data_IF_751545676108
#
_entry.id   IF_751545676108
#
_cell.length_a   1.000
_cell.length_b   1.000
_cell.length_c   1.000
_cell.angle_alpha   90.00
_cell.angle_beta   90.00
_cell.angle_gamma   90.00
#
_symmetry.space_group_name_H-M   'P 1'
#
loop_
_entity.id
_entity.type
_entity.pdbx_description
1 polymer ?
#
# COMPACT_ATOMS: atom_id res chain seq x y z
N UNK A 1 -16.45 -33.97 -32.05
CA UNK A 1 -17.40 -34.22 -33.57
C UNK A 1 -15.92 -34.49 -34.24
N UNK A 2 -16.57 -35.05 -35.53
CA UNK A 2 -15.98 -35.40 -36.86
C UNK A 2 -15.52 -34.19 -37.61
N UNK A 3 -13.88 -34.09 -37.64
CA UNK A 3 -13.44 -32.71 -37.84
C UNK A 3 -12.94 -32.21 -39.39
N UNK A 4 -13.97 -33.40 -40.07
CA UNK A 4 -14.26 -33.50 -42.04
C UNK A 4 -15.61 -32.53 -41.86
N UNK A 5 -16.55 -32.50 -40.88
CA UNK A 5 -17.90 -32.20 -41.68
C UNK A 5 -17.79 -31.01 -41.59
N UNK A 6 -18.62 -30.71 -42.65
CA UNK A 6 -19.24 -29.06 -43.63
C UNK A 6 -20.98 -29.41 -42.76
N UNK A 7 -20.66 -28.27 -41.80
CA UNK A 7 -22.46 -27.53 -41.44
C UNK A 7 -22.90 -26.38 -42.05
N UNK A 8 -24.33 -26.71 -42.77
CA UNK A 8 -25.05 -25.37 -43.14
C UNK A 8 -26.04 -25.07 -41.86
N UNK A 9 -26.69 -23.73 -41.83
CA UNK A 9 -27.13 -22.77 -41.51
C UNK A 9 -28.75 -23.61 -42.07
N UNK A 10 -29.70 -24.39 -41.33
CA UNK A 10 -31.11 -24.35 -40.90
C UNK A 10 -31.54 -22.94 -41.24
N UNK A 11 -32.97 -22.83 -41.59
CA UNK A 11 -33.94 -21.97 -41.80
C UNK A 11 -33.80 -21.31 -40.34
N UNK A 12 -34.16 -21.76 -39.05
CA UNK A 12 -34.14 -21.44 -37.91
C UNK A 12 -32.45 -20.69 -37.60
N UNK A 13 -31.38 -21.57 -38.13
CA UNK A 13 -30.16 -20.85 -37.55
C UNK A 13 -30.17 -19.31 -38.37
N UNK A 14 -30.20 -19.05 -39.47
CA UNK A 14 -30.33 -17.85 -40.38
C UNK A 14 -31.21 -17.06 -39.81
N UNK A 15 -32.45 -17.34 -38.96
CA UNK A 15 -33.04 -16.16 -38.41
C UNK A 15 -32.47 -15.58 -37.13
N UNK A 16 -31.60 -17.03 -36.18
CA UNK A 16 -30.93 -16.48 -35.23
C UNK A 16 -29.80 -15.26 -35.69
N UNK A 17 -29.85 -15.96 -36.81
CA UNK A 17 -28.27 -14.85 -37.37
C UNK A 17 -28.13 -13.36 -37.79
N UNK A 18 -29.65 -13.79 -38.46
CA UNK A 18 -30.19 -12.16 -38.57
C UNK A 18 -30.92 -11.38 -37.09
N UNK A 19 -30.57 -12.03 -36.08
CA UNK A 19 -30.78 -11.32 -34.88
C UNK A 19 -32.68 -11.58 -34.98
N UNK A 20 -33.44 -12.42 -35.44
CA UNK A 20 -34.94 -11.97 -35.53
C UNK A 20 -34.99 -12.79 -34.64
N UNK A 21 -34.43 -13.72 -33.86
CA UNK A 21 -35.11 -14.48 -33.03
C UNK A 21 -33.73 -14.39 -31.58
N UNK A 22 -34.29 -14.48 -30.81
CA UNK A 22 -33.22 -14.97 -29.26
C UNK A 22 -32.79 -15.77 -28.44
N UNK A 23 -33.03 -17.37 -28.88
CA UNK A 23 -33.07 -18.65 -28.55
C UNK A 23 -31.65 -19.01 -27.86
N UNK A 24 -30.56 -18.54 -28.74
CA UNK A 24 -28.77 -18.39 -28.48
C UNK A 24 -28.07 -18.04 -27.89
N UNK A 25 -27.16 -18.19 -26.94
CA UNK A 25 -26.83 -17.75 -26.15
C UNK A 25 -25.55 -16.98 -26.48
N UNK A 26 -25.12 -15.70 -26.63
CA UNK A 26 -24.40 -14.90 -27.43
C UNK A 26 -22.88 -15.58 -28.09
N UNK A 27 -22.55 -16.45 -27.31
CA UNK A 27 -21.29 -17.23 -27.88
C UNK A 27 -21.53 -18.61 -28.62
N UNK A 28 -22.83 -18.63 -28.56
CA UNK A 28 -23.28 -19.90 -29.66
C UNK A 28 -23.96 -18.75 -30.84
N UNK A 29 -24.40 -17.66 -30.63
CA UNK A 29 -24.45 -17.40 -31.64
C UNK A 29 -23.57 -16.98 -32.89
N UNK A 30 -21.98 -16.36 -31.39
CA UNK A 30 -20.90 -16.00 -32.45
C UNK A 30 -20.38 -17.65 -32.75
N UNK A 31 -20.39 -18.53 -32.60
CA UNK A 31 -20.19 -20.19 -33.41
C UNK A 31 -21.01 -20.44 -34.73
N UNK A 32 -22.14 -20.02 -34.42
CA UNK A 32 -23.36 -20.24 -35.05
C UNK A 32 -22.88 -19.01 -36.55
N UNK A 33 -22.61 -17.69 -36.31
CA UNK A 33 -21.65 -16.60 -37.26
C UNK A 33 -20.33 -17.46 -38.14
N UNK A 34 -19.76 -18.05 -37.73
CA UNK A 34 -18.70 -18.35 -38.08
C UNK A 34 -19.02 -19.96 -39.29
N UNK A 35 -20.09 -20.56 -39.44
CA UNK A 35 -21.10 -21.44 -40.22
C UNK A 35 -20.95 -20.92 -41.39
N UNK A 36 -19.95 -20.64 -42.68
CA UNK A 36 -20.49 -20.14 -43.94
C UNK A 36 -21.30 -21.06 -44.97
N UNK A 37 -21.13 -22.58 -44.75
CA UNK A 37 -21.51 -23.61 -45.50
C UNK A 37 -20.68 -24.18 -46.35
N UNK A 38 -19.16 -23.89 -45.80
CA UNK A 38 -18.29 -24.48 -46.78
C UNK A 38 -16.81 -24.82 -46.28
N UNK A 39 -16.37 -24.09 -44.76
CA UNK A 39 -15.53 -24.80 -44.12
C UNK A 39 -15.62 -25.98 -42.97
N UNK A 40 -14.70 -26.34 -43.14
CA UNK A 40 -15.01 -27.60 -42.24
C UNK A 40 -14.54 -27.29 -40.57
N UNK A 41 -15.21 -28.11 -39.71
CA UNK A 41 -15.06 -28.22 -38.44
C UNK A 41 -13.69 -28.05 -38.34
N UNK A 42 -12.62 -28.77 -38.90
CA UNK A 42 -11.07 -28.09 -38.65
C UNK A 42 -10.63 -26.53 -38.74
N UNK A 43 -11.14 -26.17 -40.01
CA UNK A 43 -11.34 -24.98 -40.81
C UNK A 43 -12.19 -23.96 -39.60
N UNK A 44 -13.22 -24.34 -38.70
CA UNK A 44 -13.81 -23.53 -38.14
C UNK A 44 -13.10 -23.25 -36.90
N UNK A 45 -12.52 -24.06 -36.22
CA UNK A 45 -11.64 -24.10 -35.36
C UNK A 45 -10.45 -22.98 -34.98
N UNK A 46 -9.94 -23.07 -36.60
CA UNK A 46 -8.60 -22.53 -36.80
C UNK A 46 -9.21 -20.64 -37.14
N UNK A 47 -10.39 -20.75 -37.27
CA UNK A 47 -10.90 -19.18 -37.43
C UNK A 47 -11.62 -18.51 -36.22
N UNK A 48 -12.30 -19.22 -34.97
CA UNK A 48 -12.87 -19.22 -34.21
C UNK A 48 -11.11 -18.56 -33.33
N UNK A 49 -11.95 -17.36 -32.49
CA UNK A 49 -11.27 -16.72 -31.37
C UNK A 49 -10.72 -17.84 -30.41
N UNK A 50 -9.53 -17.69 -29.86
CA UNK A 50 -8.73 -18.45 -28.73
C UNK A 50 -10.00 -18.61 -27.86
N UNK A 51 -10.78 -17.90 -26.92
CA UNK A 51 -11.50 -18.23 -26.00
C UNK A 51 -12.45 -19.09 -26.64
N UNK A 52 -13.37 -18.85 -27.82
CA UNK A 52 -14.39 -19.76 -28.00
C UNK A 52 -13.71 -21.09 -28.72
N UNK A 53 -12.36 -21.21 -28.68
CA UNK A 53 -11.68 -22.38 -29.34
C UNK A 53 -12.31 -24.17 -28.63
N UNK A 54 -12.27 -23.77 -27.47
CA UNK A 54 -12.07 -24.78 -26.14
C UNK A 54 -13.62 -24.97 -25.83
N UNK A 55 -14.47 -24.47 -26.02
CA UNK A 55 -16.05 -24.95 -26.05
C UNK A 55 -16.72 -25.38 -27.63
N UNK A 56 -16.29 -24.60 -28.85
CA UNK A 56 -16.49 -24.06 -30.27
C UNK A 56 -17.02 -26.23 -30.33
N UNK A 57 -16.75 -27.06 -29.94
CA UNK A 57 -17.10 -28.67 -30.23
C UNK A 57 -18.66 -28.95 -29.59
N UNK A 58 -18.59 -28.27 -28.27
CA UNK A 58 -20.16 -28.45 -27.69
C UNK A 58 -20.46 -27.51 -27.70
N UNK A 59 -20.74 -26.19 -28.70
CA UNK A 59 -21.55 -24.86 -29.00
C UNK A 59 -21.92 -26.03 -29.98
N UNK A 60 -21.07 -26.47 -31.23
CA UNK A 60 -21.84 -26.62 -32.70
C UNK A 60 -22.36 -27.88 -32.29
N UNK A 61 -22.40 -28.43 -30.84
CA UNK A 61 -23.25 -30.02 -30.73
C UNK A 61 -24.43 -29.19 -30.31
N UNK A 62 -24.54 -28.14 -29.72
CA UNK A 62 -25.82 -27.44 -28.97
C UNK A 62 -26.69 -27.07 -30.55
N UNK A 63 -26.20 -26.77 -30.78
CA UNK A 63 -26.56 -25.95 -32.63
C UNK A 63 -27.04 -27.45 -33.50
N UNK A 64 -26.65 -28.39 -33.38
CA UNK A 64 -27.08 -29.40 -34.44
C UNK A 64 -28.23 -29.92 -33.49
N UNK A 65 -28.16 -30.28 -32.53
CA UNK A 65 -29.18 -30.75 -31.19
C UNK A 65 -30.72 -29.61 -30.87
N UNK A 66 -30.09 -28.55 -31.33
CA UNK A 66 -31.53 -27.46 -31.22
C UNK A 66 -32.16 -27.38 -32.74
N UNK A 67 -31.46 -27.86 -33.80
CA UNK A 67 -31.79 -27.93 -35.15
C UNK A 67 -31.48 -26.59 -35.95
N UNK A 68 -30.50 -25.56 -35.54
CA UNK A 68 -30.36 -24.60 -36.02
C UNK A 68 -28.69 -24.54 -37.10
N UNK A 69 -28.26 -25.82 -37.21
CA UNK A 69 -27.15 -26.24 -38.09
C UNK A 69 -27.37 -27.60 -38.75
N UNK A 70 -26.75 -28.63 -39.91
CA UNK A 70 -27.16 -29.72 -40.49
C UNK A 70 -25.98 -30.10 -40.89
N UNK A 71 -25.62 -31.22 -41.52
CA UNK A 71 -24.45 -31.67 -42.03
C UNK A 71 -24.80 -31.48 -43.47
N UNK A 72 -24.02 -31.46 -44.36
CA UNK A 72 -24.33 -30.85 -45.63
C UNK A 72 -24.32 -32.32 -46.54
N UNK A 73 -23.63 -33.02 -46.09
CA UNK A 73 -23.63 -34.59 -46.96
C UNK A 73 -25.23 -35.22 -46.70
N UNK A 74 -25.66 -34.75 -45.53
CA UNK A 74 -27.22 -35.30 -44.99
C UNK A 74 -28.29 -34.84 -45.81
N UNK A 75 -28.07 -33.72 -46.66
CA UNK A 75 -29.19 -32.86 -47.24
C UNK A 75 -29.09 -32.81 -48.85
N UNK A 76 -28.15 -33.17 -49.36
CA UNK A 76 -27.47 -33.46 -50.69
C UNK A 76 -27.99 -34.88 -51.44
N UNK A 77 -28.81 -35.61 -50.71
CA UNK A 77 -29.30 -37.07 -50.63
C UNK A 77 -31.20 -36.82 -51.87
N UNK A 78 -31.31 -35.61 -51.27
CA UNK A 78 -32.99 -35.96 -51.43
C UNK A 78 -33.45 -35.42 -52.91
N UNK A 79 -32.85 -35.04 -53.35
CA UNK A 79 -33.13 -34.05 -54.58
C UNK A 79 -32.74 -34.46 -56.03
N UNK A 80 -33.28 -35.48 -56.45
CA UNK A 80 -33.09 -35.92 -57.76
C UNK A 80 -34.38 -36.98 -58.02
N UNK A 81 -35.53 -35.59 -58.79
CA UNK A 81 -36.33 -36.48 -59.54
C UNK A 81 -37.42 -35.29 -60.26
N UNK A 82 -37.94 -35.27 -61.44
CA UNK A 82 -38.15 -36.11 -62.51
C UNK A 82 -38.94 -35.04 -63.25
N UNK A 83 -38.74 -34.38 -64.46
CA UNK A 83 -39.58 -33.99 -65.74
C UNK A 83 -39.54 -34.16 -66.94
N UNK A 84 -40.30 -34.84 -67.50
CA UNK A 84 -40.00 -35.33 -69.11
C UNK A 84 -41.39 -34.54 -70.36
N UNK A 85 -40.92 -34.17 -71.21
CA UNK A 85 -41.31 -32.99 -72.47
C UNK A 85 -42.46 -34.32 -73.53
N UNK A 86 -43.57 -33.56 -74.12
CA UNK A 86 -43.95 -33.66 -74.74
C UNK A 86 -44.37 -32.78 -76.34
N UNK A 87 -44.57 -33.09 -77.65
CA UNK A 87 -44.57 -31.95 -78.48
C UNK A 87 -45.57 -32.19 -79.61
N UNK A 88 -46.51 -31.34 -80.27
CA UNK A 88 -47.36 -30.76 -81.10
C UNK A 88 -47.16 -31.30 -82.51
N UNK A 89 -48.63 -31.74 -83.21
CA UNK A 89 -48.56 -32.34 -84.33
C UNK A 89 -49.31 -31.30 -85.84
N UNK A 90 -49.37 -31.38 -86.94
CA UNK A 90 -49.81 -30.47 -87.88
C UNK A 90 -49.74 -31.80 -89.16
N UNK A 91 -50.87 -30.75 -90.12
CA UNK A 91 -51.10 -31.33 -91.25
C UNK A 91 -52.44 -31.74 -91.89
N UNK A 92 -52.80 -32.17 -92.47
CA UNK A 92 -53.01 -31.46 -94.16
C UNK A 92 -54.39 -31.11 -94.96
N UNK A 93 -54.18 -30.25 -95.94
CA UNK A 93 -55.36 -29.43 -96.84
C UNK A 93 -56.05 -30.87 -97.67
N UNK A 94 -56.85 -30.24 -98.47
CA UNK A 94 -57.36 -30.61 -99.84
C UNK A 94 -58.91 -30.36 -99.76
N UNK A 95 -58.63 -29.31 -101.41
CA UNK A 95 -60.50 -28.87 -101.97
C UNK A 95 -60.56 -29.35 -103.52
N UNK A 96 -61.05 -28.91 -104.15
CA UNK A 96 -62.23 -30.29 -104.88
C UNK A 96 -62.81 -30.09 -106.28
N UNK A 97 -63.93 -30.92 -106.95
CA UNK A 97 -64.86 -30.54 -107.58
C UNK A 97 -64.32 -30.62 -109.28
N UNK A 98 -64.75 -31.89 -109.99
CA UNK A 98 -66.58 -30.98 -110.99
C UNK A 98 -66.48 -32.24 -112.12
N UNK A 99 -67.72 -32.66 -112.42
CA UNK A 99 -68.24 -33.39 -112.98
C UNK A 99 -68.22 -32.54 -114.51
N UNK A 100 -68.54 -33.64 -115.83
CA UNK A 100 -69.57 -34.15 -116.53
C UNK A 100 -69.42 -34.60 -117.57
N UNK A 101 -70.01 -35.68 -118.41
CA UNK A 101 -70.90 -35.63 -119.63
C UNK A 101 -70.40 -36.06 -121.08
N UNK A 102 -71.17 -37.31 -120.92
CA UNK A 102 -72.09 -37.96 -122.14
C UNK A 102 -71.37 -37.72 -123.66
N UNK A 103 -71.25 -38.56 -124.83
CA UNK A 103 -72.74 -39.56 -124.78
C UNK A 103 -72.17 -40.35 -126.13
N UNK A 104 -73.00 -41.20 -126.49
CA UNK A 104 -72.71 -42.52 -127.79
C UNK A 104 -73.11 -42.51 -129.08
N UNK A 105 -72.63 -42.43 -129.69
CA UNK A 105 -72.46 -43.37 -131.17
C UNK A 105 -73.80 -43.60 -131.61
N UNK A 106 -74.50 -43.69 -133.07
CA UNK A 106 -73.91 -44.24 -134.05
C UNK A 106 -74.86 -44.43 -135.20
N UNK A 107 -74.90 -44.73 -136.56
CA UNK A 107 -74.56 -44.55 -137.79
C UNK A 107 -74.31 -44.07 -139.35
N UNK A 108 -74.02 -43.83 -140.24
CA UNK A 108 -74.60 -45.02 -141.57
C UNK A 108 -74.83 -44.00 -142.61
N UNK A 109 -74.99 -43.55 -144.19
CA UNK A 109 -73.75 -43.49 -144.97
C UNK A 109 -73.32 -43.57 -146.22
N UNK A 110 -72.09 -43.27 -146.85
CA UNK A 110 -72.44 -43.34 -148.46
C UNK A 110 -72.37 -41.87 -149.40
N UNK A 111 -71.20 -41.10 -149.68
CA UNK A 111 -70.94 -41.07 -150.68
C UNK A 111 -69.83 -40.47 -151.23
N UNK A 112 -68.98 -40.65 -152.59
CA UNK A 112 -67.96 -39.97 -153.46
C UNK A 112 -66.60 -40.11 -152.96
N UNK A 113 -65.26 -40.58 -153.57
CA UNK A 113 -64.35 -41.00 -153.34
C UNK A 113 -63.37 -39.60 -153.22
N UNK A 114 -63.88 -38.77 -154.27
CA UNK A 114 -63.48 -37.39 -154.91
C UNK A 114 -63.35 -36.46 -153.46
N UNK A 115 -64.59 -36.40 -152.63
CA UNK A 115 -64.61 -35.21 -151.67
C UNK A 115 -63.46 -36.10 -150.13
N UNK A 116 -63.49 -37.21 -150.34
CA UNK A 116 -62.43 -38.33 -149.32
C UNK A 116 -60.83 -37.25 -149.59
N UNK A 117 -60.51 -37.51 -150.79
CA UNK A 117 -59.16 -36.67 -150.99
C UNK A 117 -58.91 -35.12 -150.60
N UNK A 118 -59.90 -34.51 -151.70
CA UNK A 118 -60.06 -33.14 -150.81
C UNK A 118 -59.91 -32.73 -149.46
N UNK A 119 -60.70 -33.54 -148.96
CA UNK A 119 -60.94 -33.72 -147.56
C UNK A 119 -59.50 -34.09 -146.44
N UNK A 120 -58.71 -35.54 -147.22
CA UNK A 120 -58.15 -35.99 -146.66
C UNK A 120 -56.33 -34.80 -146.91
N UNK A 121 -56.19 -33.97 -148.05
CA UNK A 121 -55.53 -33.09 -148.08
C UNK A 121 -55.71 -31.75 -146.97
N UNK A 122 -57.02 -31.56 -146.54
CA UNK A 122 -57.23 -30.40 -145.94
C UNK A 122 -56.93 -31.19 -144.57
N UNK A 123 -57.48 -32.53 -144.13
CA UNK A 123 -57.65 -32.96 -142.80
C UNK A 123 -55.57 -32.90 -142.52
N UNK A 124 -54.27 -33.69 -143.78
CA UNK A 124 -53.21 -33.07 -143.67
C UNK A 124 -52.81 -31.58 -143.21
N UNK A 125 -52.98 -30.81 -143.81
CA UNK A 125 -53.12 -29.46 -143.76
C UNK A 125 -53.66 -29.01 -142.06
N UNK A 126 -54.98 -29.50 -141.55
CA UNK A 126 -55.02 -28.96 -140.38
C UNK A 126 -54.30 -29.77 -139.31
N UNK A 127 -53.61 -31.28 -139.67
CA UNK A 127 -52.61 -31.93 -138.84
C UNK A 127 -51.56 -31.33 -138.93
N UNK A 128 -51.00 -30.71 -139.98
CA UNK A 128 -49.10 -30.28 -139.76
C UNK A 128 -49.38 -28.71 -139.32
N UNK A 129 -50.65 -27.90 -139.37
CA UNK A 129 -50.57 -26.88 -138.26
C UNK A 129 -50.91 -26.90 -137.11
N UNK A 130 -51.89 -27.95 -136.34
CA UNK A 130 -51.93 -28.16 -135.30
C UNK A 130 -50.13 -28.64 -134.54
N UNK A 131 -49.45 -29.73 -135.91
CA UNK A 131 -48.11 -29.95 -135.46
C UNK A 131 -47.39 -28.92 -134.77
N UNK A 132 -47.31 -27.89 -136.05
CA UNK A 132 -46.03 -26.76 -135.63
C UNK A 132 -47.21 -26.31 -134.83
N UNK A 133 -48.31 -25.60 -134.27
CA UNK A 133 -48.71 -24.92 -133.49
C UNK A 133 -48.28 -25.98 -131.75
N UNK A 134 -48.35 -27.45 -131.77
CA UNK A 134 -48.09 -27.94 -130.48
C UNK A 134 -46.45 -28.00 -130.55
N UNK A 135 -45.69 -28.18 -131.18
CA UNK A 135 -44.49 -27.62 -131.42
C UNK A 135 -44.08 -26.49 -130.84
N UNK A 136 -44.44 -25.15 -131.48
CA UNK A 136 -44.69 -23.78 -130.54
C UNK A 136 -44.66 -23.59 -129.31
N UNK A 137 -46.04 -24.16 -128.99
CA UNK A 137 -46.43 -24.34 -127.39
C UNK A 137 -45.08 -25.32 -126.59
N UNK A 138 -44.73 -26.03 -126.79
CA UNK A 138 -43.74 -27.27 -126.37
C UNK A 138 -42.21 -25.96 -126.05
N UNK A 139 -41.97 -25.39 -127.64
CA UNK A 139 -40.90 -24.84 -127.30
C UNK A 139 -40.91 -22.89 -126.44
N UNK A 140 -42.33 -22.78 -126.39
CA UNK A 140 -42.89 -21.76 -125.42
C UNK A 140 -42.84 -22.27 -123.84
N UNK A 141 -43.35 -23.37 -123.73
CA UNK A 141 -43.73 -23.88 -122.11
C UNK A 141 -42.27 -23.89 -121.83
N UNK A 142 -41.35 -24.72 -122.68
CA UNK A 142 -39.44 -24.77 -122.21
C UNK A 142 -38.97 -23.46 -121.59
N UNK A 143 -39.29 -22.64 -122.91
CA UNK A 143 -38.48 -21.31 -122.44
C UNK A 143 -39.17 -20.73 -121.09
N UNK A 144 -40.19 -20.70 -120.84
CA UNK A 144 -40.87 -20.58 -119.72
C UNK A 144 -40.36 -21.09 -118.75
N UNK A 145 -40.47 -22.60 -118.76
CA UNK A 145 -39.96 -23.22 -117.61
C UNK A 145 -37.69 -22.95 -117.48
N UNK A 146 -37.28 -22.51 -118.34
CA UNK A 146 -35.90 -22.01 -118.05
C UNK A 146 -35.83 -20.68 -117.47
N UNK A 147 -36.94 -20.14 -117.79
CA UNK A 147 -37.12 -18.78 -117.12
C UNK A 147 -37.37 -18.87 -115.72
N UNK A 148 -38.12 -19.60 -115.55
CA UNK A 148 -38.65 -19.91 -114.14
C UNK A 148 -37.59 -20.50 -113.41
N UNK A 149 -36.89 -21.48 -114.01
CA UNK A 149 -35.48 -21.93 -113.01
C UNK A 149 -34.64 -20.81 -112.99
N UNK A 150 -34.20 -19.95 -114.06
CA UNK A 150 -32.97 -19.03 -113.94
C UNK A 150 -33.72 -17.76 -112.85
N UNK A 151 -35.25 -17.44 -112.36
CA UNK A 151 -35.42 -16.36 -111.45
C UNK A 151 -35.45 -16.84 -110.51
N UNK A 152 -35.93 -18.45 -110.01
CA UNK A 152 -35.71 -18.78 -108.81
C UNK A 152 -34.20 -19.44 -108.54
N UNK A 153 -33.35 -19.37 -109.45
CA UNK A 153 -32.16 -19.71 -108.90
C UNK A 153 -31.82 -18.46 -108.08
N UNK A 154 -31.73 -17.29 -109.55
CA UNK A 154 -30.97 -15.67 -108.21
C UNK A 154 -32.16 -15.54 -107.46
N UNK A 155 -33.10 -15.68 -107.15
CA UNK A 155 -33.60 -15.46 -105.84
C UNK A 155 -33.50 -16.15 -105.04
N UNK A 156 -32.58 -17.68 -104.80
CA UNK A 156 -32.17 -18.28 -104.23
C UNK A 156 -30.89 -17.94 -103.75
N UNK A 157 -29.93 -17.04 -105.25
CA UNK A 157 -28.76 -16.78 -104.77
C UNK A 157 -28.74 -15.67 -103.95
N UNK A 158 -29.87 -14.45 -104.23
CA UNK A 158 -30.17 -13.59 -103.03
C UNK A 158 -30.29 -13.74 -101.52
N UNK A 159 -31.17 -14.84 -101.52
CA UNK A 159 -31.42 -15.10 -100.29
C UNK A 159 -30.55 -15.75 -99.70
N UNK A 160 -29.58 -16.33 -100.70
CA UNK A 160 -28.66 -16.98 -99.50
C UNK A 160 -27.06 -15.96 -99.43
N UNK A 161 -27.13 -14.86 -100.23
CA UNK A 161 -26.31 -13.77 -99.61
C UNK A 161 -26.51 -12.84 -98.99
N UNK A 162 -27.50 -12.48 -98.67
CA UNK A 162 -28.77 -12.22 -97.47
C UNK A 162 -28.35 -12.36 -96.40
N UNK A 163 -28.63 -14.17 -96.32
CA UNK A 163 -28.25 -14.89 -95.14
C UNK A 163 -27.03 -14.91 -94.73
N UNK A 164 -26.31 -14.50 -95.73
CA UNK A 164 -24.64 -14.86 -95.35
C UNK A 164 -24.25 -13.35 -94.73
N UNK A 165 -24.89 -11.89 -95.08
CA UNK A 165 -24.69 -11.06 -94.39
C UNK A 165 -25.35 -10.30 -92.88
N UNK A 166 -26.47 -11.30 -93.08
CA UNK A 166 -27.01 -10.94 -91.85
C UNK A 166 -26.25 -11.93 -90.42
N UNK A 167 -25.59 -13.15 -90.80
CA UNK A 167 -24.72 -13.91 -90.17
C UNK A 167 -23.79 -13.26 -89.89
N UNK A 168 -22.69 -12.63 -90.61
CA UNK A 168 -21.87 -11.79 -90.54
C UNK A 168 -22.33 -10.15 -89.36
N UNK A 169 -23.10 -9.89 -89.83
CA UNK A 169 -23.16 -8.48 -89.12
C UNK A 169 -23.93 -8.90 -87.74
N UNK A 170 -24.84 -10.56 -87.44
CA UNK A 170 -24.75 -10.44 -86.35
C UNK A 170 -24.01 -11.32 -85.32
N UNK A 171 -22.60 -11.75 -85.95
CA UNK A 171 -21.28 -11.79 -85.22
C UNK A 171 -20.67 -11.00 -85.34
N UNK A 172 -20.49 -9.86 -85.89
CA UNK A 172 -19.93 -8.85 -85.64
C UNK A 172 -20.55 -7.43 -84.80
N UNK A 173 -22.01 -7.94 -84.38
CA UNK A 173 -22.74 -7.48 -83.12
C UNK A 173 -21.97 -8.16 -82.01
N UNK A 174 -22.42 -9.52 -81.77
CA UNK A 174 -22.30 -9.95 -80.76
C UNK A 174 -20.74 -9.74 -80.48
N UNK A 175 -19.47 -9.94 -81.12
CA UNK A 175 -18.45 -9.82 -80.75
C UNK A 175 -17.67 -8.42 -80.27
N UNK A 176 -18.77 -7.01 -80.73
CA UNK A 176 -18.69 -5.80 -80.34
C UNK A 176 -19.33 -5.58 -78.74
N UNK A 177 -20.61 -6.48 -78.48
CA UNK A 177 -21.04 -6.32 -76.82
C UNK A 177 -20.29 -7.73 -76.41
N UNK A 178 -19.69 -8.37 -76.77
CA UNK A 178 -18.89 -9.19 -75.44
C UNK A 178 -17.41 -8.29 -75.24
N UNK A 179 -16.93 -7.95 -76.31
CA UNK A 179 -15.82 -6.94 -76.35
C UNK A 179 -16.10 -5.71 -75.02
N UNK A 180 -17.44 -4.87 -75.17
CA UNK A 180 -18.20 -4.04 -74.34
C UNK A 180 -18.08 -4.31 -73.07
N UNK A 181 -18.78 -5.49 -72.80
CA UNK A 181 -19.15 -6.29 -71.70
C UNK A 181 -17.36 -6.66 -70.75
N UNK A 182 -16.55 -7.04 -71.29
CA UNK A 182 -15.09 -7.63 -70.64
C UNK A 182 -14.82 -6.55 -70.67
N UNK A 183 -15.05 -5.39 -71.31
CA UNK A 183 -13.95 -3.83 -71.02
C UNK A 183 -14.66 -3.32 -69.78
N UNK A 184 -15.72 -3.14 -69.61
CA UNK A 184 -16.54 -3.04 -69.16
C UNK A 184 -16.46 -3.55 -67.07
N UNK A 185 -16.53 -4.77 -67.46
CA UNK A 185 -16.04 -6.08 -66.27
C UNK A 185 -14.39 -6.03 -66.00
N UNK A 186 -13.70 -5.24 -66.40
CA UNK A 186 -12.04 -5.39 -66.43
C UNK A 186 -12.05 -3.52 -65.61
N UNK A 187 -12.75 -2.69 -65.73
CA UNK A 187 -12.65 -1.07 -65.63
C UNK A 187 -13.22 -1.16 -64.24
N UNK A 188 -14.40 -1.87 -64.01
CA UNK A 188 -15.26 -2.19 -62.73
C UNK A 188 -14.09 -2.94 -61.62
N UNK A 189 -13.26 -4.21 -62.40
CA UNK A 189 -12.91 -4.52 -61.47
C UNK A 189 -11.46 -4.13 -61.16
N UNK A 190 -10.88 -3.06 -61.80
CA UNK A 190 -10.06 -2.07 -61.28
C UNK A 190 -10.47 -1.01 -60.57
N UNK A 191 -11.36 -0.72 -60.45
CA UNK A 191 -12.01 0.41 -59.88
C UNK A 191 -12.55 0.55 -58.27
N UNK A 192 -12.80 -1.23 -58.18
CA UNK A 192 -12.76 -1.72 -57.26
C UNK A 192 -11.68 -2.38 -56.44
N UNK A 193 -10.73 -2.53 -57.28
CA UNK A 193 -9.46 -2.59 -56.29
C UNK A 193 -8.52 -1.65 -56.05
N UNK A 194 -8.81 -0.08 -56.76
CA UNK A 194 -8.54 0.67 -56.14
C UNK A 194 -9.03 1.41 -55.00
N UNK A 195 -10.45 1.32 -55.01
CA UNK A 195 -10.97 1.28 -53.73
C UNK A 195 -10.73 0.49 -52.48
N UNK A 196 -10.26 -0.67 -52.05
CA UNK A 196 -10.14 -1.43 -51.52
C UNK A 196 -8.25 -0.97 -51.10
N UNK A 197 -7.75 -0.88 -52.08
CA UNK A 197 -6.07 -0.57 -51.96
C UNK A 197 -6.19 1.08 -51.20
N UNK A 198 -7.08 2.04 -51.63
CA UNK A 198 -6.91 3.36 -50.84
C UNK A 198 -7.54 3.37 -49.46
N UNK A 199 -8.54 2.21 -49.05
CA UNK A 199 -9.37 1.77 -47.73
C UNK A 199 -7.91 1.48 -46.85
N UNK A 200 -7.65 -0.08 -47.40
CA UNK A 200 -5.98 -0.48 -46.57
C UNK A 200 -4.95 0.54 -46.62
N UNK A 201 -4.60 1.71 -47.29
CA UNK A 201 -3.69 2.63 -46.80
C UNK A 201 -3.98 3.50 -46.25
N UNK A 202 -5.48 3.91 -46.16
CA UNK A 202 -6.35 4.95 -45.16
C UNK A 202 -5.96 4.29 -43.49
N UNK A 203 -6.28 2.76 -43.56
CA UNK A 203 -6.99 2.48 -42.61
C UNK A 203 -5.19 1.93 -41.90
N UNK A 204 -4.44 1.60 -42.48
CA UNK A 204 -2.77 1.64 -42.20
C UNK A 204 -2.64 2.78 -41.72
N UNK A 205 -2.59 4.08 -42.28
CA UNK A 205 -2.20 5.33 -41.76
C UNK A 205 -2.59 6.15 -40.48
N UNK A 206 -4.24 5.24 -40.32
CA UNK A 206 -5.11 6.08 -39.17
C UNK A 206 -4.45 4.71 -38.05
N UNK A 207 -4.16 3.29 -38.08
CA UNK A 207 -3.37 2.85 -37.49
C UNK A 207 -2.29 3.17 -37.19
N UNK A 208 -0.94 3.43 -37.78
CA UNK A 208 0.20 4.20 -37.48
C UNK A 208 -0.14 5.20 -36.35
N UNK A 209 -1.02 6.13 -37.35
CA UNK A 209 -1.06 7.21 -36.02
C UNK A 209 -1.52 7.18 -34.74
N UNK A 210 -2.75 6.34 -34.72
CA UNK A 210 -2.90 6.20 -33.60
C UNK A 210 -2.10 5.26 -32.45
N UNK A 211 -1.02 4.67 -32.97
CA UNK A 211 0.03 3.97 -32.25
C UNK A 211 1.00 4.97 -32.14
N UNK A 212 1.36 5.99 -32.98
CA UNK A 212 2.39 7.18 -32.42
C UNK A 212 1.61 8.36 -31.41
N UNK A 213 -0.05 8.05 -31.58
CA UNK A 213 -0.65 9.08 -30.33
C UNK A 213 -0.61 7.88 -28.96
N UNK A 214 -0.64 7.15 -28.92
CA UNK A 214 -0.12 5.97 -27.99
C UNK A 214 1.19 6.10 -27.81
N UNK A 215 2.11 6.31 -28.07
CA UNK A 215 3.51 6.39 -27.85
C UNK A 215 3.99 7.09 -27.41
N UNK A 216 3.67 8.68 -27.76
CA UNK A 216 3.12 10.01 -27.06
C UNK A 216 2.83 10.18 -26.00
N UNK A 217 1.35 9.48 -26.08
CA UNK A 217 0.90 9.35 -24.84
C UNK A 217 1.69 8.53 -23.54
N UNK A 218 2.06 7.86 -23.87
CA UNK A 218 2.88 6.85 -22.59
C UNK A 218 4.41 7.47 -22.44
N UNK A 219 4.82 7.64 -23.20
CA UNK A 219 5.89 8.64 -22.70
C UNK A 219 5.90 9.03 -22.01
N UNK A 220 4.54 10.78 -22.35
CA UNK A 220 4.43 11.65 -21.19
C UNK A 220 3.83 10.87 -19.70
N UNK A 221 3.27 10.22 -20.15
CA UNK A 221 2.81 9.66 -18.77
C UNK A 221 3.71 8.90 -18.10
N UNK A 222 5.17 8.37 -18.75
CA UNK A 222 5.95 7.96 -18.02
C UNK A 222 7.31 9.02 -17.57
N UNK A 223 7.30 10.04 -17.82
CA UNK A 223 7.89 11.12 -17.71
C UNK A 223 7.13 12.21 -16.69
N UNK A 224 5.93 12.21 -16.20
CA UNK A 224 5.13 12.60 -15.09
C UNK A 224 5.59 12.11 -14.30
N UNK A 225 5.28 10.53 -14.01
CA UNK A 225 5.40 9.94 -13.11
C UNK A 225 7.04 9.49 -12.55
N UNK A 226 7.99 9.87 -13.28
CA UNK A 226 9.39 9.74 -13.41
C UNK A 226 9.71 11.17 -11.77
N UNK A 227 9.36 12.26 -12.81
CA UNK A 227 9.24 13.45 -12.10
C UNK A 227 8.82 13.74 -10.72
N UNK A 228 7.39 12.90 -10.64
CA UNK A 228 6.80 12.83 -9.61
C UNK A 228 7.79 11.85 -8.12
N UNK A 229 8.00 10.57 -8.88
CA UNK A 229 8.91 10.02 -8.10
C UNK A 229 10.22 10.65 -7.65
N UNK A 230 11.49 11.86 -8.56
CA UNK A 230 12.02 12.52 -8.10
C UNK A 230 12.07 13.57 -7.34
N UNK A 231 10.77 14.05 -7.11
CA UNK A 231 10.20 15.31 -5.95
C UNK A 231 10.01 14.57 -4.38
N UNK A 232 9.14 13.55 -4.73
CA UNK A 232 9.17 12.54 -3.73
C UNK A 232 10.27 12.54 -2.64
N UNK A 233 11.39 12.15 -3.86
CA UNK A 233 12.73 11.53 -3.26
C UNK A 233 13.49 12.69 -3.01
N UNK A 234 13.35 13.83 -3.42
CA UNK A 234 14.29 15.27 -2.90
C UNK A 234 13.15 15.42 -1.59
N UNK A 235 12.33 15.50 -1.52
CA UNK A 235 11.49 16.00 -0.09
C UNK A 235 11.85 15.27 0.66
N UNK A 236 11.49 13.54 0.72
CA UNK A 236 12.52 12.77 1.70
C UNK A 236 13.38 12.98 2.58
N UNK A 237 14.37 13.33 0.93
CA UNK A 237 15.93 13.61 1.41
C UNK A 237 16.01 14.95 2.00
N UNK A 238 15.39 15.96 2.13
CA UNK A 238 15.20 17.26 2.48
C UNK A 238 14.80 16.99 4.14
N UNK A 239 14.01 15.78 4.57
CA UNK A 239 13.00 16.09 5.62
C UNK A 239 13.91 15.31 6.58
N UNK A 240 14.79 14.01 5.94
CA UNK A 240 15.92 13.46 6.27
C UNK A 240 17.40 14.03 6.96
N UNK A 241 17.32 15.10 6.01
CA UNK A 241 18.42 16.32 6.25
C UNK A 241 18.19 16.72 7.83
N UNK A 242 16.48 17.59 7.68
CA UNK A 242 16.37 18.32 8.74
C UNK A 242 15.76 17.67 9.86
N UNK A 243 15.81 16.07 9.86
CA UNK A 243 15.56 15.61 10.99
C UNK A 243 16.77 15.03 11.70
N UNK A 244 18.10 15.12 10.93
CA UNK A 244 19.24 15.22 11.39
C UNK A 244 19.79 16.17 11.97
N UNK A 245 19.74 17.41 11.45
CA UNK A 245 19.75 18.03 11.91
C UNK A 245 19.02 18.59 13.51
N UNK A 246 17.80 18.64 13.60
CA UNK A 246 17.23 18.93 14.52
C UNK A 246 17.51 17.81 15.90
N UNK A 247 17.83 16.37 15.28
CA UNK A 247 18.05 15.66 16.51
C UNK A 247 19.59 15.85 16.80
N UNK A 248 20.38 16.38 16.06
CA UNK A 248 22.09 16.87 16.73
C UNK A 248 21.61 18.10 17.64
N UNK A 249 20.98 18.88 16.87
CA UNK A 249 20.57 20.05 17.99
C UNK A 249 20.27 19.16 19.45
N UNK A 250 19.20 18.87 19.32
CA UNK A 250 18.49 18.41 20.36
C UNK A 250 19.41 17.08 21.43
N UNK A 251 20.37 16.66 20.97
CA UNK A 251 21.72 15.94 21.81
C UNK A 251 22.70 17.41 22.31
N UNK A 252 22.95 18.00 21.20
CA UNK A 252 23.65 19.08 22.01
C UNK A 252 23.14 19.81 23.00
N UNK A 253 22.25 20.25 22.98
CA UNK A 253 21.34 20.98 24.00
C UNK A 253 21.06 20.21 25.40
N UNK A 254 20.86 18.73 24.93
CA UNK A 254 20.90 17.96 26.51
C UNK A 254 22.13 17.85 27.02
N UNK A 255 23.50 17.89 26.03
CA UNK A 255 24.77 17.32 26.81
C UNK A 255 25.19 18.82 27.56
N UNK A 256 24.84 19.89 27.01
CA UNK A 256 24.80 21.42 27.56
C UNK A 256 24.07 21.36 29.16
N UNK A 257 22.91 20.77 28.87
CA UNK A 257 22.24 20.70 30.45
C UNK A 257 22.60 20.22 31.10
N UNK A 258 23.35 18.81 31.04
CA UNK A 258 23.90 17.84 31.88
C UNK A 258 25.06 18.14 32.14
N UNK A 259 25.87 19.17 31.42
CA UNK A 259 27.13 19.63 31.61
C UNK A 259 26.86 20.68 33.08
N UNK A 260 26.08 21.63 32.88
CA UNK A 260 25.33 22.64 33.70
C UNK A 260 24.78 22.23 35.29
N UNK A 261 23.85 20.77 34.85
CA UNK A 261 23.56 20.22 35.95
C UNK A 261 24.51 19.74 36.93
N UNK A 262 25.74 18.87 36.61
CA UNK A 262 26.90 17.95 36.79
C UNK A 262 27.66 19.35 37.58
N UNK A 263 27.78 20.42 36.97
CA UNK A 263 28.36 21.70 37.90
C UNK A 263 27.65 21.96 38.42
N UNK A 264 26.60 22.46 38.85
CA UNK A 264 25.37 23.08 39.69
C UNK A 264 25.94 21.80 41.45
N UNK A 265 25.68 20.95 40.92
CA UNK A 265 26.10 19.37 41.56
C UNK A 265 26.93 19.25 42.69
N UNK A 266 27.80 19.43 41.86
CA UNK A 266 29.19 20.02 42.28
C UNK A 266 29.42 20.85 43.10
N UNK A 267 29.35 21.89 42.74
CA UNK A 267 29.27 23.08 43.36
C UNK A 267 28.18 23.05 44.91
N UNK A 268 27.25 22.41 44.74
CA UNK A 268 26.17 22.03 45.85
C UNK A 268 26.92 21.17 46.97
N UNK A 269 27.44 20.21 46.39
CA UNK A 269 28.58 19.14 46.78
C UNK A 269 29.51 19.93 47.87
N UNK A 270 30.67 20.80 47.01
CA UNK A 270 31.08 21.69 47.96
C UNK A 270 30.83 22.68 49.09
N UNK A 271 29.88 23.24 48.86
CA UNK A 271 29.16 24.15 49.61
C UNK A 271 28.40 23.18 50.68
N UNK A 272 28.12 22.18 50.40
CA UNK A 272 27.46 21.48 51.90
C UNK A 272 28.82 20.73 52.65
N UNK A 273 30.23 20.33 52.31
CA UNK A 273 31.03 19.79 52.79
C UNK A 273 31.70 21.11 53.29
N UNK A 274 31.79 21.97 52.70
CA UNK A 274 32.41 23.58 53.63
C UNK A 274 31.35 24.25 55.10
N UNK A 275 30.40 24.04 54.53
CA UNK A 275 28.94 23.76 55.82
C UNK A 275 29.65 23.11 57.07
N UNK A 276 29.81 21.84 56.65
CA UNK A 276 29.32 20.87 57.45
C UNK A 276 31.33 20.89 58.60
N UNK A 277 32.33 21.89 57.51
CA UNK A 277 33.80 21.87 57.80
C UNK A 277 33.78 22.98 59.16
N UNK A 278 32.77 24.16 57.80
CA UNK A 278 32.63 25.20 59.52
C UNK A 278 31.85 24.99 60.52
N UNK A 279 30.69 24.05 60.26
CA UNK A 279 30.13 23.71 61.77
C UNK A 279 31.29 22.51 62.46
N UNK A 280 31.89 21.88 62.37
CA UNK A 280 32.38 21.14 63.19
C UNK A 280 33.70 22.08 63.83
N UNK A 281 34.00 22.83 63.10
CA UNK A 281 35.37 24.07 63.76
C UNK A 281 34.28 24.72 64.72
N UNK A 282 32.97 25.14 64.35
CA UNK A 282 32.42 26.42 65.65
C UNK A 282 31.84 25.44 66.88
N UNK A 283 31.84 24.25 66.96
CA UNK A 283 31.76 23.16 67.45
C UNK A 283 32.59 22.91 68.35
N UNK A 284 33.97 22.76 67.47
CA UNK A 284 35.22 22.35 68.15
C UNK A 284 35.86 23.63 68.72
N UNK A 285 35.90 25.19 68.31
CA UNK A 285 35.72 26.20 69.07
C UNK A 285 35.17 26.35 70.51
N UNK A 286 33.77 25.98 70.28
CA UNK A 286 32.66 26.13 71.55
C UNK A 286 33.06 24.91 73.07
N UNK A 287 33.16 23.71 72.14
CA UNK A 287 34.01 23.23 72.89
C UNK A 287 35.31 23.03 73.94
N UNK A 288 36.37 24.11 72.97
CA UNK A 288 37.51 24.29 73.64
C UNK A 288 37.25 25.17 74.59
N UNK A 289 36.40 26.35 74.26
CA UNK A 289 36.03 27.68 75.30
C UNK A 289 35.56 27.04 76.44
N UNK A 290 34.18 26.29 76.38
CA UNK A 290 34.05 25.74 77.51
C UNK A 290 34.87 24.87 78.25
N UNK A 291 35.45 24.36 77.93
CA UNK A 291 36.75 23.59 78.64
C UNK A 291 37.31 24.47 78.98
N UNK A 292 38.05 25.78 78.39
CA UNK A 292 38.98 26.61 79.25
C UNK A 292 38.32 27.66 80.14
N UNK A 293 36.80 27.94 80.16
CA UNK A 293 36.13 28.37 81.24
C UNK A 293 35.94 27.71 82.57
N UNK A 294 35.62 25.94 81.90
CA UNK A 294 35.27 25.35 83.26
C UNK A 294 36.68 25.16 83.84
N UNK A 295 38.08 24.83 83.57
CA UNK A 295 39.28 24.87 84.07
C UNK A 295 39.99 26.19 84.25
N UNK A 296 39.28 27.46 84.06
CA UNK A 296 39.35 28.72 85.11
C UNK A 296 38.44 29.00 85.99
N UNK A 297 37.11 28.49 86.01
CA UNK A 297 36.44 28.33 87.29
C UNK A 297 36.51 27.45 88.25
N UNK A 298 37.13 25.91 87.87
CA UNK A 298 38.14 25.15 88.77
C UNK A 298 39.38 25.77 89.46
N UNK A 299 40.62 26.69 88.92
CA UNK A 299 41.37 27.37 89.04
C UNK A 299 40.56 28.57 90.54
N UNK A 300 39.88 29.30 89.94
CA UNK A 300 39.37 29.51 90.93
C UNK A 300 38.70 29.74 91.83
N UNK A 301 38.42 28.55 92.33
CA UNK A 301 37.77 27.72 93.63
C UNK A 301 38.62 27.38 94.10
N UNK A 302 39.74 26.79 93.43
CA UNK A 302 40.88 26.16 94.11
C UNK A 302 41.56 27.21 94.87
N UNK A 303 42.02 28.06 94.08
CA UNK A 303 42.63 29.51 94.78
C UNK A 303 41.71 30.39 96.16
N UNK A 304 40.65 30.20 95.77
CA UNK A 304 39.55 30.45 97.22
C UNK A 304 39.88 29.42 98.13
N UNK A 305 39.86 28.04 97.85
CA UNK A 305 39.89 26.89 99.06
C UNK A 305 41.22 27.37 99.68
N UNK A 306 42.55 27.32 99.18
CA UNK A 306 43.80 27.32 99.37
C UNK A 306 44.31 28.87 100.45
N UNK A 307 43.41 29.71 99.89
CA UNK A 307 43.04 31.07 100.22
C UNK A 307 42.61 30.72 101.44
N UNK A 308 41.21 30.22 102.20
CA UNK A 308 40.79 30.13 103.30
C UNK A 308 41.25 29.26 103.98
N UNK A 309 41.50 28.11 103.68
CA UNK A 309 42.63 27.02 104.24
C UNK A 309 43.64 27.83 104.79
N UNK A 310 44.29 29.06 104.11
CA UNK A 310 45.39 29.96 104.66
C UNK A 310 44.68 30.77 106.18
N UNK A 311 44.18 31.20 105.68
CA UNK A 311 43.19 32.12 106.61
C UNK A 311 43.09 31.49 107.85
N UNK A 312 42.56 30.12 107.99
CA UNK A 312 41.93 29.34 108.95
C UNK A 312 43.57 29.32 109.82
N UNK A 313 44.19 28.86 108.69
CA UNK A 313 45.38 28.61 109.77
C UNK A 313 46.11 29.46 110.39
N UNK A 314 45.81 30.77 109.68
CA UNK A 314 46.42 32.34 110.63
C UNK A 314 45.51 32.40 111.53
N UNK A 315 44.38 31.90 111.34
CA UNK A 315 43.25 32.17 112.90
C UNK A 315 43.74 30.98 113.97
N UNK A 316 43.92 29.89 113.70
CA UNK A 316 44.22 28.79 114.33
C UNK A 316 45.58 29.41 114.93
N UNK A 317 46.59 29.49 114.31
CA UNK A 317 47.96 30.20 114.76
C UNK A 317 48.18 31.55 115.72
N UNK A 318 46.91 32.62 115.10
CA UNK A 318 46.89 33.31 116.59
C UNK A 318 46.25 33.07 118.03
N UNK A 319 45.05 32.15 117.52
CA UNK A 319 44.09 31.79 118.40
C UNK A 319 45.50 30.65 119.67
N UNK A 320 46.55 30.05 118.96
CA UNK A 320 47.35 29.37 119.78
C UNK A 320 48.51 30.40 120.10
N UNK A 321 48.67 31.10 119.64
CA UNK A 321 49.61 32.54 120.27
C UNK A 321 48.83 33.16 121.51
N UNK A 322 47.58 33.60 121.57
CA UNK A 322 46.66 34.13 122.26
C UNK A 322 46.66 33.45 123.94
N UNK A 323 46.39 32.00 122.80
CA UNK A 323 46.20 30.71 124.55
C UNK A 323 47.51 30.46 125.78
N UNK A 324 48.59 30.62 124.61
CA UNK A 324 49.92 30.45 125.51
C UNK A 324 50.36 31.87 125.83
N UNK A 325 49.79 33.45 125.83
CA UNK A 325 49.67 34.31 126.53
C UNK A 325 49.06 34.26 127.88
N UNK A 326 47.98 33.87 127.35
CA UNK A 326 47.19 33.72 128.43
C UNK A 326 47.24 32.63 129.70
N UNK A 327 48.06 32.02 129.41
CA UNK A 327 48.95 30.49 130.29
C UNK A 327 50.18 31.12 130.72
N UNK A 328 50.57 32.14 130.03
CA UNK A 328 51.98 32.62 130.89
C UNK A 328 51.35 33.99 131.29
N UNK A 329 50.66 34.44 131.35
CA UNK A 329 49.98 35.51 132.32
C UNK A 329 49.34 34.38 133.89
N UNK A 330 48.51 33.69 133.52
CA UNK A 330 48.33 32.74 134.33
C UNK A 330 49.20 31.91 135.92
N UNK A 331 50.38 31.40 135.25
CA UNK A 331 51.50 31.30 135.43
C UNK A 331 51.82 32.04 136.22
N UNK A 332 52.05 33.67 135.59
CA UNK A 332 53.13 34.35 136.42
C UNK A 332 52.02 34.79 137.73
N UNK A 333 50.78 35.01 137.63
CA UNK A 333 49.82 35.00 138.80
C UNK A 333 50.21 34.00 139.61
N UNK A 334 49.64 33.17 139.55
CA UNK A 334 50.24 31.65 140.14
C UNK A 334 51.58 31.59 140.79
N UNK A 335 52.66 32.00 140.27
CA UNK A 335 53.96 32.30 140.89
C UNK A 335 53.76 33.79 141.94
N UNK A 336 52.71 34.81 141.49
CA UNK A 336 52.88 36.27 142.61
C UNK A 336 52.49 35.30 143.66
N UNK A 337 51.23 34.75 143.45
CA UNK A 337 50.37 34.11 144.88
C UNK A 337 51.19 32.86 145.90
N UNK A 338 52.51 32.51 144.70
CA UNK A 338 52.85 31.15 145.49
C UNK A 338 54.30 32.32 146.57
N UNK A 339 54.53 33.28 146.01
CA UNK A 339 55.35 34.30 146.74
C UNK A 339 54.60 34.80 147.74
N UNK A 340 53.54 35.43 147.74
CA UNK A 340 53.07 35.80 148.43
C UNK A 340 52.90 35.25 150.04
N UNK A 341 52.83 33.83 149.74
CA UNK A 341 52.33 32.75 150.52
C UNK A 341 53.64 32.65 151.02
N UNK A 342 54.77 32.27 150.46
CA UNK A 342 56.24 32.32 151.27
C UNK A 342 56.43 33.37 152.12
N UNK A 343 56.33 34.43 151.53
CA UNK A 343 56.26 35.74 152.20
C UNK A 343 55.69 35.79 153.89
N UNK A 344 55.01 35.53 153.44
CA UNK A 344 53.42 35.55 154.66
C UNK A 344 54.13 34.43 155.85
N UNK A 345 54.63 33.30 155.68
CA UNK A 345 54.88 31.99 156.03
C UNK A 345 56.39 32.61 156.95
N UNK A 346 57.08 33.59 156.31
CA UNK A 346 58.49 34.05 156.97
C UNK A 346 57.84 34.80 157.73
N UNK A 347 57.02 35.96 157.69
CA UNK A 347 56.81 36.58 158.74
C UNK A 347 55.85 36.33 159.91
N UNK A 348 55.11 34.99 159.86
CA UNK A 348 54.48 33.99 160.81
C UNK A 348 55.84 33.41 161.66
N UNK A 349 57.00 33.06 161.19
CA UNK A 349 58.26 32.68 161.98
C UNK A 349 58.90 33.56 162.41
N UNK A 350 58.96 34.61 162.21
CA UNK A 350 59.23 35.93 162.82
C UNK A 350 58.78 35.88 164.36
N UNK A 351 57.38 36.27 164.21
CA UNK A 351 56.43 36.74 165.10
C UNK A 351 56.76 35.44 166.29
N UNK A 352 56.39 34.25 165.75
CA UNK A 352 56.75 33.10 166.99
C UNK A 352 58.15 32.97 167.43
N UNK A 353 58.98 33.76 166.75
CA UNK A 353 60.39 33.34 167.49
C UNK A 353 60.39 34.49 168.70
N UNK A 354 59.31 36.04 168.31
CA UNK A 354 59.55 36.75 169.14
C UNK A 354 58.58 36.31 170.59
N UNK A 355 57.47 35.46 170.44
CA UNK A 355 56.98 35.34 171.43
C UNK A 355 57.46 34.45 172.14
N UNK A 356 58.69 33.45 171.87
CA UNK A 356 59.47 32.26 172.84
C UNK A 356 60.40 33.82 173.22
N UNK A 357 61.29 34.36 172.97
CA UNK A 357 62.08 34.92 173.67
C UNK A 357 61.48 35.65 174.85
N UNK A 358 60.21 36.31 174.46
CA UNK A 358 59.30 37.41 175.48
C UNK A 358 58.80 36.34 176.74
N UNK A 359 58.44 34.65 176.16
CA UNK A 359 58.60 34.14 177.29
C UNK A 359 59.42 33.58 178.40
N UNK A 360 60.18 33.22 178.04
CA UNK A 360 61.73 32.96 178.45
C UNK A 360 62.76 34.32 179.54
N UNK A 361 62.21 35.33 178.91
CA UNK A 361 62.83 36.20 179.92
C UNK A 361 61.73 36.78 180.92
N UNK A 362 60.44 36.50 181.05
CA UNK A 362 59.33 36.36 181.52
C UNK A 362 59.59 35.39 183.08
N UNK A 363 60.31 34.30 182.79
CA UNK A 363 60.35 33.36 183.49
C UNK A 363 61.37 33.50 184.24
N UNK A 364 62.48 33.74 183.85
CA UNK A 364 63.78 34.27 185.11
C UNK A 364 63.39 35.42 185.57
N UNK A 365 62.58 36.22 185.84
CA UNK A 365 62.69 37.13 186.63
C UNK A 365 61.24 36.40 187.86
N UNK A 366 60.68 36.17 187.16
CA UNK A 366 60.07 34.96 188.29
C UNK A 366 60.95 34.23 189.42
N UNK A 367 62.17 33.74 189.25
CA UNK A 367 62.65 32.99 189.74
C UNK A 367 63.62 33.76 190.71
N UNK A 368 64.11 34.72 190.05
CA UNK A 368 64.73 35.99 190.70
C UNK A 368 63.75 36.33 191.95
N UNK A 369 62.40 36.89 191.60
CA UNK A 369 62.16 37.23 192.32
C UNK A 369 61.95 36.11 194.20
N UNK A 370 61.68 35.11 193.37
CA UNK A 370 61.29 33.67 194.67
C UNK A 370 62.78 33.24 195.95
N UNK A 371 63.86 33.78 194.94
CA UNK A 371 64.60 33.66 196.11
C UNK A 371 65.28 34.74 196.69
N UNK A 372 64.49 35.77 196.38
CA UNK A 372 65.02 37.28 196.99
C UNK A 372 63.79 37.01 198.69
N UNK A 373 62.51 36.66 198.39
CA UNK A 373 61.59 36.20 199.28
C UNK A 373 61.97 35.39 200.54
N UNK A 374 62.72 34.32 199.95
CA UNK A 374 62.80 32.94 200.31
C UNK A 374 64.04 33.42 201.99
N UNK A 375 65.25 34.56 201.37
CA UNK A 375 66.12 35.19 202.29
C UNK A 375 65.65 35.65 203.12
N UNK A 376 64.54 36.18 203.38
CA UNK A 376 63.75 37.31 203.87
C UNK A 376 63.57 36.80 204.67
N UNK A 377 62.48 35.90 204.91
CA UNK A 377 61.88 34.60 205.63
C UNK A 377 62.96 34.20 206.66
N UNK A 378 64.39 33.96 206.51
CA UNK A 378 65.57 33.00 207.07
C UNK A 378 65.97 34.06 208.02
N UNK A 379 66.11 34.84 207.83
CA UNK A 379 66.94 36.50 208.65
C UNK A 379 65.96 37.02 209.57
N UNK A 380 64.69 36.94 209.38
CA UNK A 380 63.28 37.57 210.35
C UNK A 380 63.28 36.05 211.85
N UNK A 381 63.49 35.41 211.28
CA UNK A 381 63.55 33.89 212.55
C UNK A 381 64.48 33.98 213.37
N UNK A 382 65.88 34.44 213.24
CA UNK A 382 66.80 34.52 214.12
C UNK A 382 66.66 36.06 215.08
N UNK A 383 65.81 36.13 215.41
CA UNK A 383 65.74 37.89 216.36
C UNK A 383 64.47 37.54 217.08
N UNK A 384 63.98 36.75 217.81
CA UNK A 384 62.95 36.99 218.75
C UNK A 384 63.88 36.55 220.14
N UNK A 385 63.38 36.98 221.29
CA UNK A 385 64.64 37.58 222.19
C UNK A 385 64.74 36.50 223.52
N UNK A 386 65.82 37.15 224.04
CA UNK A 386 65.08 37.48 225.87
C UNK A 386 66.05 38.91 226.05
#
# INVERSE_FOLDING_TARGET
>A
MDIKIIFIKTSKGEDESKRITNHLSSDIKRALGLIDNKSTVKELMKRAAPSLRESLDDMLQELIDGGFIQDKDKVNSVVKMAIPRMPIQRSVVSSPKFENREERQDPIGIRSVAEREVAQVKAEAVRLRAEQEAIRIRAEQEAALARAKAEAETARLKAEQEAARVKVEQEAAQARVKMEAEARAHADAEASRLRVEQETVKARAEQEAVLARAKAEAETARLKAEQETEKIRAELEAALVKAKEEAGALVKARSEAEAVRLKAEQEAARVKVEQEAAQARVKMEAEARAHADAEASRLRVEQETVKARAEQEAVLARAKAEAETARLKAEQETEKIRAELEAALVKAKEEAGALVKARSEAEAVRLKAEQEAARVKVEQELRRPE
#
